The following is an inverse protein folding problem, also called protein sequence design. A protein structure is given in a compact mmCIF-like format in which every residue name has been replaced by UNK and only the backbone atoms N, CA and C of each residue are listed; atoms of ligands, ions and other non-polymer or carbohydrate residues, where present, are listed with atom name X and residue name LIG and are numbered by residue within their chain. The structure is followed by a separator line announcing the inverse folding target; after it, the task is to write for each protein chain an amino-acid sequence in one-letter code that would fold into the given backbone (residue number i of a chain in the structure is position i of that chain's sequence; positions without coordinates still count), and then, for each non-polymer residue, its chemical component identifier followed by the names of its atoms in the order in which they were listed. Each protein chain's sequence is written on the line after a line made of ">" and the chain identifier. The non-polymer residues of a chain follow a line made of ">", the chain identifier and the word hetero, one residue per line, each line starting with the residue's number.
data_IF_823730637870
#
_entry.id   IF_823730637870
#
_cell.length_a   1.000
_cell.length_b   1.000
_cell.length_c   1.000
_cell.angle_alpha   90.00
_cell.angle_beta   90.00
_cell.angle_gamma   90.00
#
_symmetry.space_group_name_H-M   'P 1'
#
loop_
_entity.id
_entity.type
_entity.pdbx_description
1 polymer ?
#
# COMPACT_ATOMS: atom_id res chain seq x y z
N UNK A 1 -15.92 1.11 -9.55
CA UNK A 1 -14.85 1.22 -10.63
C UNK A 1 -14.15 -0.45 -10.66
N UNK A 2 -13.83 -0.64 -12.27
CA UNK A 2 -12.99 -2.21 -12.36
C UNK A 2 -11.61 -2.01 -11.95
N UNK A 3 -10.84 -2.52 -11.44
CA UNK A 3 -9.65 -3.47 -11.00
C UNK A 3 -9.76 -4.26 -12.52
N UNK A 4 -8.27 -3.66 -13.25
CA UNK A 4 -7.66 -4.39 -14.03
C UNK A 4 -6.49 -5.09 -14.29
N UNK A 5 -6.87 -6.29 -14.66
CA UNK A 5 -5.60 -7.08 -14.88
C UNK A 5 -4.73 -6.88 -16.25
N UNK A 6 -3.41 -6.54 -15.79
CA UNK A 6 -2.50 -5.55 -16.82
C UNK A 6 -1.48 -7.24 -16.82
N UNK A 7 -1.13 -7.64 -18.41
CA UNK A 7 0.27 -8.11 -18.55
C UNK A 7 1.41 -7.26 -18.63
N UNK A 8 2.14 -7.61 -17.39
CA UNK A 8 3.57 -7.29 -17.58
C UNK A 8 4.69 -7.35 -18.67
N UNK A 9 4.01 -8.36 -19.29
CA UNK A 9 5.28 -8.17 -20.53
C UNK A 9 4.72 -7.58 -21.83
N UNK A 10 3.63 -7.14 -21.87
CA UNK A 10 2.99 -6.37 -22.53
C UNK A 10 2.34 -5.34 -22.23
N UNK A 11 2.36 -4.45 -21.38
CA UNK A 11 1.80 -3.30 -20.42
C UNK A 11 0.42 -3.37 -20.84
N UNK A 12 -0.02 -4.31 -21.29
CA UNK A 12 -1.74 -4.20 -22.12
C UNK A 12 -2.39 -4.73 -20.88
N UNK A 13 -3.51 -4.07 -21.18
CA UNK A 13 -5.10 -4.98 -20.22
C UNK A 13 -5.03 -6.43 -20.59
N UNK A 14 -5.56 -7.19 -20.30
CA UNK A 14 -5.90 -8.74 -20.13
C UNK A 14 -7.23 -9.03 -20.77
N UNK A 15 -8.09 -8.36 -20.79
CA UNK A 15 -9.78 -8.55 -20.85
C UNK A 15 -10.32 -8.92 -19.71
N UNK A 16 -9.52 -9.38 -18.55
CA UNK A 16 -10.19 -9.30 -17.24
C UNK A 16 -10.24 -8.30 -16.67
N UNK A 17 -11.26 -8.22 -15.63
CA UNK A 17 -11.61 -7.24 -14.79
C UNK A 17 -12.37 -7.68 -13.36
N UNK A 18 -12.13 -7.05 -11.84
CA UNK A 18 -12.61 -7.39 -10.79
C UNK A 18 -13.59 -5.79 -10.90
N UNK A 19 -14.64 -6.20 -10.46
CA UNK A 19 -15.59 -5.29 -10.08
C UNK A 19 -15.56 -4.95 -8.49
N UNK A 20 -14.86 -3.92 -8.09
CA UNK A 20 -14.33 -3.41 -6.66
C UNK A 20 -15.29 -2.51 -6.28
N UNK A 21 -15.82 -2.62 -4.55
CA UNK A 21 -17.13 -2.27 -3.90
C UNK A 21 -16.20 -0.58 -4.09
N UNK A 22 -15.61 -0.30 -4.25
CA UNK A 22 -15.05 1.62 -4.31
C UNK A 22 -14.94 2.13 -5.98
N UNK A 23 -15.21 3.73 -6.04
CA UNK A 23 -15.27 4.23 -6.83
C UNK A 23 -14.23 5.62 -7.29
N UNK A 24 -13.50 5.67 -6.89
CA UNK A 24 -12.08 4.67 -7.30
C UNK A 24 -11.62 3.61 -6.32
N UNK A 25 -11.09 2.55 -6.60
CA UNK A 25 -10.22 1.63 -5.79
C UNK A 25 -9.27 2.61 -5.89
N UNK A 26 -8.70 2.65 -5.01
CA UNK A 26 -7.55 4.12 -4.93
C UNK A 26 -6.67 3.13 -4.60
N UNK A 27 -6.26 2.53 -3.95
CA UNK A 27 -5.33 1.44 -3.38
C UNK A 27 -5.97 -0.13 -3.58
N UNK A 28 -4.21 -0.80 -3.82
CA UNK A 28 -4.72 -1.95 -4.21
C UNK A 28 -3.16 -2.34 -3.84
N UNK A 29 -3.94 -4.16 -2.82
CA UNK A 29 -2.65 -4.85 -2.45
C UNK A 29 -3.37 -6.39 -2.39
N UNK A 30 -2.50 -7.47 -2.82
CA UNK A 30 -3.09 -8.27 -3.28
C UNK A 30 -2.20 -9.42 -1.93
N UNK A 31 -3.01 -10.28 -1.43
CA UNK A 31 -2.61 -11.68 -0.74
C UNK A 31 -2.56 -13.13 -1.54
N UNK A 32 -1.35 -13.40 -1.73
CA UNK A 32 -0.82 -14.43 -2.16
C UNK A 32 -1.92 -15.79 -1.97
N UNK A 33 -2.00 -15.63 -0.46
CA UNK A 33 -2.47 -17.57 -0.16
C UNK A 33 -3.79 -17.24 0.31
N UNK A 34 -4.39 -16.13 0.26
CA UNK A 34 -5.94 -16.47 -0.21
C UNK A 34 -6.60 -15.93 -1.32
N UNK A 35 -5.38 -15.69 -2.28
CA UNK A 35 -6.10 -15.26 -3.41
C UNK A 35 -7.17 -13.85 -3.50
N UNK A 36 -6.45 -12.92 -3.14
CA UNK A 36 -7.68 -11.88 -2.47
C UNK A 36 -6.72 -10.58 -2.47
N UNK A 37 -7.68 -9.61 -2.57
CA UNK A 37 -7.48 -8.63 -3.08
C UNK A 37 -7.73 -7.28 -1.94
N UNK A 38 -6.91 -6.37 -1.64
CA UNK A 38 -7.16 -5.42 -0.25
C UNK A 38 -7.06 -3.76 -0.67
N UNK A 39 -8.20 -3.32 -0.88
CA UNK A 39 -8.74 -2.00 -1.53
C UNK A 39 -9.56 -1.20 -0.47
N UNK A 40 -9.35 0.47 -0.74
CA UNK A 40 -9.45 1.29 -0.05
C UNK A 40 -9.25 2.82 -0.92
N UNK A 41 -10.02 4.18 -0.16
CA UNK A 41 -9.62 5.33 -0.68
C UNK A 41 -9.82 6.00 0.38
N UNK A 42 -9.81 7.44 -0.18
CA UNK A 42 -10.07 8.78 0.76
C UNK A 42 -11.17 8.46 1.49
N UNK A 43 -10.93 8.14 3.23
CA UNK A 43 -12.15 8.04 4.20
C UNK A 43 -12.68 7.15 4.18
N UNK A 44 -12.54 5.98 3.56
CA UNK A 44 -13.43 4.92 3.03
C UNK A 44 -12.82 3.52 4.03
N UNK A 45 -13.92 2.60 4.24
CA UNK A 45 -13.90 1.37 4.74
C UNK A 45 -12.56 0.88 3.82
N UNK A 46 -11.93 -0.05 4.64
CA UNK A 46 -10.86 -1.42 4.28
C UNK A 46 -11.36 -2.41 3.44
N UNK A 47 -11.32 -2.59 2.41
CA UNK A 47 -12.35 -3.93 1.88
C UNK A 47 -11.40 -5.06 1.71
N UNK A 48 -11.84 -6.30 2.18
CA UNK A 48 -10.77 -7.43 1.42
C UNK A 48 -12.03 -8.03 0.79
N UNK A 49 -11.25 -8.38 -0.92
CA UNK A 49 -12.51 -9.29 -2.03
C UNK A 49 -12.01 -10.12 -2.80
N UNK A 50 -12.67 -10.76 -2.93
CA UNK A 50 -11.88 -12.07 -4.14
C UNK A 50 -11.97 -11.60 -5.57
N UNK A 51 -11.17 -12.94 -6.71
CA UNK A 51 -10.75 -12.62 -7.86
C UNK A 51 -12.30 -12.13 -8.39
N UNK A 52 -13.63 -12.38 -7.93
CA UNK A 52 -14.98 -11.67 -8.32
C UNK A 52 -15.02 -10.93 -8.31
N UNK A 53 -14.98 -10.59 -7.09
CA UNK A 53 -15.67 -9.08 -6.39
C UNK A 53 -15.98 -8.97 -5.66
N UNK A 54 -16.04 -10.33 -5.17
CA UNK A 54 -17.11 -10.64 -3.58
C UNK A 54 -16.43 -9.78 -2.33
N UNK A 55 -16.93 -8.81 -1.59
CA UNK A 55 -16.62 -8.44 -0.42
C UNK A 55 -16.40 -9.65 0.97
N UNK A 56 -15.35 -9.99 0.92
CA UNK A 56 -14.79 -11.23 2.21
C UNK A 56 -14.99 -10.49 3.71
N UNK A 57 -14.09 -9.42 3.74
CA UNK A 57 -13.92 -8.23 4.73
C UNK A 57 -14.32 -7.00 4.54
N UNK A 58 -14.66 -6.37 5.29
CA UNK A 58 -15.02 -4.38 5.27
C UNK A 58 -14.68 -4.59 7.02
N UNK A 59 -13.92 -3.10 7.07
CA UNK A 59 -13.30 -2.59 8.08
C UNK A 59 -13.31 -0.88 8.73
N UNK A 60 -14.30 -0.42 9.27
CA UNK A 60 -14.10 1.11 9.27
C UNK A 60 -12.67 1.52 9.48
N UNK A 61 -12.39 2.89 8.11
CA UNK A 61 -11.32 3.73 8.41
C UNK A 61 -11.90 4.84 8.32
N UNK A 62 -11.00 5.77 8.97
CA UNK A 62 -10.56 7.14 8.43
C UNK A 62 -9.74 8.19 7.79
N UNK A 63 -8.76 7.12 7.13
CA UNK A 63 -7.47 7.67 6.91
C UNK A 63 -7.61 7.50 5.31
N UNK A 64 -6.80 8.88 4.76
CA UNK A 64 -7.12 8.86 3.49
C UNK A 64 -6.13 7.96 2.50
N UNK A 65 -6.17 6.94 2.45
CA UNK A 65 -5.93 5.77 1.90
C UNK A 65 -5.60 6.33 0.30
N UNK A 66 -4.32 5.93 -0.05
CA UNK A 66 -3.76 6.22 -1.55
C UNK A 66 -2.47 5.35 -2.03
N UNK A 67 -2.42 4.22 -0.74
CA UNK A 67 -1.72 2.93 -1.21
C UNK A 67 -1.52 1.63 -0.31
N UNK A 68 -1.36 0.79 -1.01
CA UNK A 68 -1.72 -0.28 0.28
C UNK A 68 -1.02 -1.26 -0.21
N UNK A 69 0.18 -2.04 0.73
CA UNK A 69 0.81 -3.43 0.44
C UNK A 69 0.77 -4.75 1.04
N UNK A 70 0.85 -5.36 0.55
CA UNK A 70 0.33 -7.04 1.33
C UNK A 70 2.16 -7.26 1.92
N UNK A 71 2.31 -7.49 3.39
CA UNK A 71 3.58 -8.14 3.70
C UNK A 71 3.23 -9.58 4.57
N UNK A 72 3.67 -10.35 3.89
CA UNK A 72 3.98 -11.92 4.28
C UNK A 72 5.38 -12.01 5.13
N UNK A 73 6.11 -11.68 5.45
CA UNK A 73 7.57 -11.69 6.01
C UNK A 73 7.49 -11.22 7.02
N UNK A 74 6.84 -9.94 7.51
CA UNK A 74 7.53 -9.34 8.51
C UNK A 74 6.91 -10.09 10.10
N UNK A 75 7.60 -10.15 10.95
CA UNK A 75 7.18 -11.03 12.10
C UNK A 75 5.84 -10.26 12.88
N UNK A 76 5.06 -11.49 13.22
CA UNK A 76 3.49 -11.39 13.89
C UNK A 76 2.75 -10.92 12.77
N UNK A 77 3.05 -11.01 11.55
CA UNK A 77 2.01 -10.86 10.42
C UNK A 77 1.50 -11.84 9.87
N UNK A 78 0.83 -12.02 8.64
CA UNK A 78 0.86 -11.03 7.69
C UNK A 78 0.14 -9.74 8.19
N UNK A 79 0.74 -8.38 7.46
CA UNK A 79 0.26 -7.37 7.75
C UNK A 79 -0.20 -6.16 6.20
N UNK A 80 -0.92 -5.27 6.11
CA UNK A 80 -1.08 -4.73 5.52
C UNK A 80 -0.76 -3.57 5.89
N UNK A 81 0.01 -2.87 5.06
CA UNK A 81 1.11 -1.33 5.36
C UNK A 81 0.22 -0.35 4.25
N UNK A 82 -0.58 0.52 5.10
CA UNK A 82 -1.08 1.18 4.53
C UNK A 82 -0.60 2.93 4.19
N UNK A 83 -0.29 3.20 2.43
CA UNK A 83 0.14 4.75 2.68
C UNK A 83 -0.91 5.84 2.24
N UNK A 84 -1.15 6.71 3.05
CA UNK A 84 -1.85 7.40 3.47
C UNK A 84 -1.66 9.18 3.51
N UNK A 85 -2.50 10.16 3.15
CA UNK A 85 -2.26 11.12 3.25
C UNK A 85 -2.83 12.07 4.79
N UNK A 86 -3.02 11.22 5.83
CA UNK A 86 -2.95 11.68 7.22
C UNK A 86 -1.36 12.92 7.94
N UNK A 87 -1.69 13.50 8.78
CA UNK A 87 -1.03 13.82 9.63
C UNK A 87 -0.52 15.00 8.63
N UNK A 88 0.73 15.63 8.49
CA UNK A 88 1.43 16.76 8.11
C UNK A 88 2.33 16.63 6.87
N UNK A 89 1.55 14.95 6.19
CA UNK A 89 2.17 14.93 4.91
C UNK A 89 1.69 13.23 4.94
N UNK A 90 2.67 12.82 4.52
CA UNK A 90 2.41 10.92 4.04
C UNK A 90 2.99 10.15 5.49
N UNK A 91 1.86 8.86 5.43
CA UNK A 91 1.88 8.24 6.60
C UNK A 91 1.81 6.66 6.09
N UNK A 92 2.96 5.96 6.61
CA UNK A 92 2.70 4.47 6.87
C UNK A 92 2.04 3.72 7.90
N UNK A 93 1.35 2.86 7.74
CA UNK A 93 0.38 2.78 9.34
C UNK A 93 0.32 0.97 9.05
N UNK A 94 0.86 0.44 9.98
CA UNK A 94 0.47 -1.25 9.82
C UNK A 94 -1.00 -1.50 10.32
N UNK A 95 -1.62 -2.00 9.22
CA UNK A 95 -2.87 -2.69 9.47
C UNK A 95 -2.80 -4.09 9.99
N UNK A 96 -3.63 -4.62 10.60
CA UNK A 96 -3.91 -6.08 10.83
C UNK A 96 -4.63 -6.56 10.33
N UNK A 97 -4.48 -7.11 9.01
CA UNK A 97 -6.40 -8.02 8.58
C UNK A 97 -7.16 -8.94 9.66
N UNK A 98 -6.50 -9.34 10.60
CA UNK A 98 -7.56 -10.70 11.34
C UNK A 98 -7.58 -9.71 12.17
N UNK A 99 -7.34 -8.51 12.71
CA UNK A 99 -8.40 -7.85 13.80
C UNK A 99 -9.10 -6.92 13.19
N UNK A 100 -8.30 -6.49 11.91
CA UNK A 100 -9.45 -5.13 10.71
C UNK A 100 -9.05 -4.32 11.66
N UNK A 101 -7.76 -3.71 12.55
CA UNK A 101 -7.76 -2.50 13.06
C UNK A 101 -5.71 -2.26 12.94
N UNK A 102 -5.32 -1.15 12.87
CA UNK A 102 -4.22 -0.29 13.22
C UNK A 102 -3.74 -0.89 14.35
N UNK A 103 -2.43 -1.13 14.12
CA UNK A 103 -1.38 -1.89 15.10
C UNK A 103 -0.93 -0.96 15.90
N UNK A 104 -1.06 0.61 15.71
CA UNK A 104 -0.19 1.41 16.17
C UNK A 104 1.48 1.86 15.83
N UNK A 105 1.69 1.10 14.78
CA UNK A 105 3.36 1.09 14.04
C UNK A 105 3.08 1.94 13.03
N UNK A 106 3.71 2.92 12.70
CA UNK A 106 3.46 3.93 11.75
C UNK A 106 5.21 4.23 11.65
N UNK A 107 5.17 5.15 10.27
CA UNK A 107 6.30 5.59 10.16
C UNK A 107 6.42 6.49 9.08
N UNK A 108 6.89 8.14 9.24
CA UNK A 108 6.49 9.04 8.54
C UNK A 108 7.14 8.85 7.11
N UNK A 109 6.53 9.39 6.11
CA UNK A 109 7.22 9.79 4.91
C UNK A 109 8.01 10.40 4.77
N UNK A 110 9.27 10.60 4.30
CA UNK A 110 10.33 11.80 4.17
C UNK A 110 9.51 12.69 2.97
N UNK A 111 9.04 13.69 2.99
CA UNK A 111 8.33 14.50 2.21
C UNK A 111 9.20 15.13 1.33
N UNK A 112 10.04 15.02 0.05
CA UNK A 112 10.07 16.05 -1.03
C UNK A 112 9.00 17.54 -0.30
N UNK A 113 9.68 18.25 -0.52
CA UNK A 113 8.70 19.80 -0.27
C UNK A 113 6.74 20.02 -1.15
N UNK A 114 6.22 19.38 -0.47
CA UNK A 114 4.97 19.39 -0.96
C UNK A 114 4.28 18.13 -1.30
N UNK A 115 4.90 16.88 -0.94
CA UNK A 115 4.55 15.63 -1.51
C UNK A 115 3.22 14.98 -0.29
N UNK A 116 2.38 14.14 -1.21
CA UNK A 116 1.23 13.74 -0.09
C UNK A 116 1.53 11.83 -1.04
N UNK A 117 0.78 11.17 -0.14
CA UNK A 117 0.77 9.69 -0.47
C UNK A 117 0.13 9.32 -2.03
N UNK A 118 0.62 8.25 -2.96
CA UNK A 118 0.29 7.66 -3.88
C UNK A 118 0.03 6.41 -3.42
N UNK A 119 0.41 5.64 -4.83
CA UNK A 119 0.81 3.99 -4.36
C UNK A 119 1.77 3.74 -3.34
N UNK A 120 1.63 2.09 -3.45
CA UNK A 120 2.56 1.60 -2.35
C UNK A 120 3.13 0.25 -2.65
N UNK A 121 4.12 -0.11 -2.65
CA UNK A 121 4.33 -1.57 -3.07
C UNK A 121 5.35 -2.13 -1.39
N UNK A 122 5.56 -3.20 -1.17
CA UNK A 122 6.63 -4.11 -0.28
C UNK A 122 6.73 -5.14 -0.72
N UNK A 123 8.57 -5.07 -0.65
CA UNK A 123 8.87 -6.72 -0.68
C UNK A 123 10.48 -6.61 0.03
N UNK A 124 10.71 -7.86 0.49
CA UNK A 124 12.02 -8.74 1.14
C UNK A 124 12.93 -8.36 0.10
N UNK A 125 14.02 -7.56 1.18
CA UNK A 125 15.40 -8.12 0.37
C UNK A 125 16.49 -8.30 1.05
N UNK A 126 16.76 -9.74 0.78
CA UNK A 126 17.37 -10.30 1.61
C UNK A 126 17.17 -10.38 3.31
N UNK A 127 18.18 -9.67 3.90
CA UNK A 127 17.60 -9.75 5.20
C UNK A 127 16.49 -8.83 5.88
N UNK A 128 16.75 -7.75 5.14
CA UNK A 128 15.69 -6.68 4.79
C UNK A 128 14.89 -6.46 4.24
N UNK A 129 13.81 -5.29 4.89
CA UNK A 129 12.77 -5.19 4.23
C UNK A 129 12.47 -3.63 3.27
N UNK A 130 11.83 -3.17 1.90
CA UNK A 130 11.57 -2.16 1.84
C UNK A 130 10.40 -1.95 1.03
N UNK A 131 9.78 -1.18 1.54
CA UNK A 131 8.69 -0.43 1.28
C UNK A 131 8.72 0.74 0.71
N UNK A 132 8.20 0.69 -0.78
CA UNK A 132 8.19 2.09 -1.32
C UNK A 132 6.43 2.50 -1.47
N UNK A 133 7.21 3.74 -1.57
CA UNK A 133 6.02 4.68 -1.37
C UNK A 133 5.97 5.92 -2.98
N UNK A 134 4.89 5.53 -3.67
CA UNK A 134 4.86 7.05 -4.61
C UNK A 134 4.22 8.21 -3.65
N UNK A 135 4.91 9.61 -4.16
CA UNK A 135 4.78 10.72 -2.99
C UNK A 135 3.98 11.53 -4.68
N UNK A 136 3.20 12.44 -4.57
CA UNK A 136 2.92 12.86 -5.44
C UNK A 136 2.99 14.54 -5.05
N UNK A 137 3.87 15.54 -6.43
CA UNK A 137 3.99 16.41 -5.59
C UNK A 137 3.98 17.20 -6.78
N UNK A 138 4.56 18.55 -6.31
CA UNK A 138 4.87 19.57 -8.06
C UNK A 138 5.88 20.11 -7.09
N UNK A 139 6.86 20.10 -8.95
CA UNK A 139 6.21 19.78 -10.07
C UNK A 139 6.55 18.21 -10.73
N UNK A 140 6.96 17.25 -9.25
CA UNK A 140 7.58 16.13 -10.04
C UNK A 140 7.09 15.01 -9.40
N UNK A 141 6.92 13.81 -9.26
CA UNK A 141 6.68 12.65 -8.05
C UNK A 141 7.64 11.94 -8.05
N UNK A 142 7.73 11.29 -7.18
CA UNK A 142 8.61 10.61 -6.46
C UNK A 142 8.46 9.21 -5.89
N UNK A 143 9.09 8.30 -6.24
CA UNK A 143 8.89 7.16 -5.52
C UNK A 143 9.92 6.82 -4.64
N UNK A 144 9.95 6.50 -3.30
CA UNK A 144 11.59 6.59 -2.45
C UNK A 144 10.76 5.26 -1.67
N UNK A 145 12.26 4.57 -1.62
CA UNK A 145 12.73 2.89 -0.91
C UNK A 145 12.63 3.40 0.56
N UNK A 146 11.94 2.98 1.45
CA UNK A 146 12.47 2.82 2.77
C UNK A 146 12.72 1.17 3.38
N UNK A 147 14.15 1.03 3.83
CA UNK A 147 14.63 0.29 3.90
C UNK A 147 14.88 -0.12 5.41
N UNK A 148 14.18 -1.24 5.70
CA UNK A 148 14.69 -1.74 7.66
C UNK A 148 15.52 -2.97 7.81
N UNK A 149 16.34 -2.97 8.11
CA UNK A 149 17.04 -3.59 8.68
C UNK A 149 16.04 -4.56 9.36
N UNK A 150 16.39 -6.30 9.07
CA UNK A 150 15.53 -7.06 9.71
C UNK A 150 14.31 -6.95 9.94
N UNK A 151 13.45 -6.26 10.59
CA UNK A 151 12.39 -5.74 10.90
C UNK A 151 11.47 -4.33 10.83
N UNK A 152 10.54 -4.40 10.09
CA UNK A 152 9.88 -3.13 9.73
C UNK A 152 9.07 -2.48 11.37
N UNK A 153 8.92 -3.63 12.16
CA UNK A 153 7.90 -3.05 13.44
C UNK A 153 8.55 -2.06 14.28
N UNK A 154 10.10 -2.22 14.06
CA UNK A 154 10.58 -1.80 15.45
C UNK A 154 11.97 -0.75 15.06
N UNK A 155 12.39 -0.70 13.89
CA UNK A 155 13.45 0.42 13.35
C UNK A 155 13.01 1.63 12.75
N UNK A 156 13.23 2.58 12.80
CA UNK A 156 13.89 3.94 11.59
C UNK A 156 14.29 3.68 10.76
N UNK A 157 13.49 3.75 9.57
CA UNK A 157 14.30 2.90 8.54
C UNK A 157 15.72 4.06 7.88
N UNK A 158 16.27 3.63 7.44
CA UNK A 158 17.31 3.94 6.32
C UNK A 158 16.47 3.87 5.47
N UNK A 159 17.04 5.35 5.12
CA UNK A 159 16.04 5.86 3.47
C UNK A 159 16.93 5.99 2.45
N UNK A 160 16.39 5.95 1.25
CA UNK A 160 17.09 6.14 0.01
C UNK A 160 16.54 6.33 -0.90
N UNK A 161 16.69 7.85 -1.24
CA UNK A 161 15.90 8.16 -2.45
C UNK A 161 16.32 7.13 -3.96
N UNK A 162 15.23 6.84 -4.14
CA UNK A 162 15.26 5.99 -5.82
C UNK A 162 14.80 6.93 -6.42
N UNK A 163 15.31 8.11 -7.19
CA UNK A 163 15.26 9.11 -8.35
C UNK A 163 15.03 8.01 -9.43
N UNK A 164 13.89 7.85 -10.10
CA UNK A 164 13.58 7.34 -11.55
C UNK A 164 13.25 8.73 -11.72
N UNK A 165 14.36 9.08 -13.08
CA UNK A 165 14.45 10.05 -14.29
C UNK A 165 13.36 10.29 -14.76
N UNK A 166 12.71 11.41 -14.94
CA UNK A 166 12.09 12.38 -15.78
C UNK A 166 11.11 11.29 -16.64
#
# INVERSE_FOLDING_TARGET
>A
TMIQQINPATGTVTGTSITGPLNPNRALAYDPVTDHFWTGGFGTDIYEINRSGTVINQYSNANGIYGMAWDSHTAGGPWLWVWSQDGSGTVCSQFDPSSGSYTGVTYYGVNPPGGIAGGAAFERIGADFLFIGLHQADPIDYIVGYRFPGDMNVVNPAQFLLLLLE
#
